data_IF_766409948464
#
_entry.id   IF_766409948464
#
_cell.length_a   1.000
_cell.length_b   1.000
_cell.length_c   1.000
_cell.angle_alpha   90.00
_cell.angle_beta   90.00
_cell.angle_gamma   90.00
#
_symmetry.space_group_name_H-M   'P 1'
#
loop_
_entity.id
_entity.type
_entity.pdbx_description
1 polymer ?
#
# COMPACT_ATOMS: atom_id res chain seq x y z
N UNK A 1 -21.46 -39.53 11.80
CA UNK A 1 -22.03 -39.24 10.81
C UNK A 1 -22.47 -37.64 10.34
N UNK A 2 -23.06 -37.08 10.88
CA UNK A 2 -22.91 -35.41 11.40
C UNK A 2 -21.80 -34.62 11.19
N UNK A 3 -20.77 -35.29 11.91
CA UNK A 3 -19.59 -34.65 11.16
C UNK A 3 -18.88 -34.67 10.07
N UNK A 4 -19.13 -35.88 9.46
CA UNK A 4 -18.32 -35.59 8.29
C UNK A 4 -19.45 -34.92 6.89
N UNK A 5 -20.92 -35.02 6.74
CA UNK A 5 -21.42 -34.41 6.22
C UNK A 5 -21.37 -32.96 6.52
N UNK A 6 -21.12 -32.09 7.60
CA UNK A 6 -20.54 -30.71 7.81
C UNK A 6 -19.47 -30.63 7.15
N UNK A 7 -18.10 -31.45 7.27
CA UNK A 7 -17.11 -31.21 6.96
C UNK A 7 -16.95 -31.07 4.99
N UNK A 8 -18.13 -32.16 4.35
CA UNK A 8 -18.30 -31.96 3.03
C UNK A 8 -18.86 -30.65 2.75
N UNK A 9 -19.87 -30.47 3.45
CA UNK A 9 -20.77 -28.89 2.92
C UNK A 9 -19.92 -27.59 3.46
N UNK A 10 -18.87 -27.79 4.41
CA UNK A 10 -18.02 -26.82 4.85
C UNK A 10 -16.64 -26.86 3.23
N UNK A 11 -16.40 -27.75 2.78
CA UNK A 11 -15.67 -28.03 1.54
C UNK A 11 -16.17 -27.26 0.44
N UNK A 12 -17.62 -27.59 0.08
CA UNK A 12 -17.61 -27.65 -1.03
C UNK A 12 -18.74 -25.82 -0.86
N UNK A 13 -18.76 -25.05 0.22
CA UNK A 13 -18.86 -23.72 0.25
C UNK A 13 -17.98 -23.30 0.11
N UNK A 14 -16.02 -23.45 0.72
CA UNK A 14 -14.89 -23.24 0.27
C UNK A 14 -14.74 -22.84 -1.24
N UNK A 15 -15.10 -24.48 -1.83
CA UNK A 15 -14.98 -23.96 -2.93
C UNK A 15 -15.82 -23.02 -3.64
N UNK A 16 -16.78 -23.11 -3.55
CA UNK A 16 -18.13 -21.73 -3.92
C UNK A 16 -16.99 -20.42 -3.39
N UNK A 17 -16.87 -20.40 -2.17
CA UNK A 17 -16.27 -18.95 -2.19
C UNK A 17 -14.98 -18.73 -3.20
N UNK A 18 -13.70 -20.03 -3.15
CA UNK A 18 -12.67 -19.25 -4.23
C UNK A 18 -12.81 -19.03 -5.70
N UNK A 19 -14.20 -19.89 -6.21
CA UNK A 19 -14.77 -19.83 -7.08
C UNK A 19 -15.33 -18.28 -7.76
N UNK A 20 -15.87 -17.58 -6.21
CA UNK A 20 -16.74 -16.62 -6.66
C UNK A 20 -15.81 -15.80 -6.06
N UNK A 21 -14.69 -15.57 -5.40
CA UNK A 21 -13.55 -14.21 -5.40
C UNK A 21 -13.00 -13.84 -6.29
N UNK A 22 -13.54 -12.24 -5.85
CA UNK A 22 -13.06 -11.01 -6.83
C UNK A 22 -11.64 -10.81 -6.40
N UNK A 23 -11.08 -10.51 -7.06
CA UNK A 23 -9.96 -9.99 -7.15
C UNK A 23 -9.78 -8.44 -6.90
N UNK A 24 -10.43 -8.05 -5.72
CA UNK A 24 -10.03 -6.54 -5.22
C UNK A 24 -8.88 -5.56 -5.02
N UNK A 25 -8.03 -6.30 -4.47
CA UNK A 25 -6.64 -5.64 -4.33
C UNK A 25 -5.15 -6.62 -4.99
N UNK A 26 -5.01 -5.68 -5.72
CA UNK A 26 -3.70 -5.76 -6.02
C UNK A 26 -2.69 -5.29 -5.23
N UNK A 27 -2.09 -5.98 -4.42
CA UNK A 27 -0.41 -5.18 -3.56
C UNK A 27 0.39 -4.87 -4.45
N UNK A 28 1.01 -3.97 -5.03
CA UNK A 28 2.63 -3.56 -5.05
C UNK A 28 3.65 -3.63 -4.68
N UNK A 29 4.53 -4.65 -4.08
CA UNK A 29 5.91 -4.19 -3.15
C UNK A 29 7.03 -3.25 -4.70
N UNK A 30 6.56 -2.06 -4.67
CA UNK A 30 6.90 -1.57 -5.79
C UNK A 30 8.65 -0.72 -5.73
N UNK A 31 8.89 -0.69 -4.74
CA UNK A 31 10.30 -1.09 -3.89
C UNK A 31 10.75 -1.84 -3.16
N UNK A 32 11.72 -2.20 -2.86
CA UNK A 32 12.54 -2.53 -1.59
C UNK A 32 13.44 -1.76 -0.98
N UNK A 33 13.29 -0.51 -1.36
CA UNK A 33 13.76 0.54 -0.52
C UNK A 33 13.09 0.97 0.75
N UNK A 34 13.80 0.89 1.58
CA UNK A 34 13.34 1.55 2.86
C UNK A 34 14.14 2.25 3.74
N UNK A 35 13.70 3.97 4.08
CA UNK A 35 14.35 5.18 4.89
C UNK A 35 14.14 5.00 6.11
N UNK A 36 13.38 3.86 6.88
CA UNK A 36 13.39 3.24 8.24
C UNK A 36 13.74 1.64 8.39
N UNK A 37 14.76 1.01 9.31
CA UNK A 37 14.71 -0.23 9.59
C UNK A 37 14.32 -0.21 10.94
N UNK A 38 12.88 -0.49 10.46
CA UNK A 38 11.90 -1.02 11.97
C UNK A 38 12.18 -2.33 12.45
N UNK A 39 12.44 -2.68 13.60
CA UNK A 39 12.40 -3.77 14.30
C UNK A 39 11.45 -5.04 14.27
N UNK A 40 10.23 -5.14 13.65
CA UNK A 40 9.32 -5.63 13.23
C UNK A 40 9.40 -5.93 11.92
N UNK A 41 10.32 -5.32 10.97
CA UNK A 41 9.59 -5.69 9.62
C UNK A 41 10.23 -6.93 8.86
N UNK A 42 9.16 -7.45 8.84
CA UNK A 42 8.48 -8.91 8.07
C UNK A 42 9.11 -8.88 6.52
N UNK A 43 9.49 -7.75 5.62
CA UNK A 43 9.24 -7.82 4.52
C UNK A 43 10.96 -7.50 4.19
N UNK A 44 11.58 -7.92 3.40
CA UNK A 44 13.03 -7.66 3.07
C UNK A 44 13.38 -6.34 2.41
N UNK A 45 13.25 -5.66 3.05
CA UNK A 45 13.32 -3.67 3.10
C UNK A 45 14.29 -3.92 3.49
N UNK A 46 15.66 -3.07 2.65
CA UNK A 46 16.80 -2.74 2.85
C UNK A 46 17.06 -1.13 2.04
N UNK A 47 18.38 -0.68 2.92
CA UNK A 47 19.06 0.46 2.73
C UNK A 47 19.67 0.51 1.48
N UNK A 48 19.53 -0.58 0.56
CA UNK A 48 20.81 -0.92 -0.63
C UNK A 48 20.15 0.07 -1.55
N UNK A 49 20.40 0.98 -1.91
CA UNK A 49 19.99 1.29 -3.88
C UNK A 49 20.77 0.99 -4.46
N UNK A 50 21.38 -0.29 -4.54
CA UNK A 50 22.19 -1.16 -5.64
C UNK A 50 21.60 -1.42 -6.57
N UNK A 51 20.37 -2.51 -6.09
CA UNK A 51 19.19 -2.93 -6.96
C UNK A 51 18.38 -2.09 -7.55
N UNK A 52 18.14 -1.88 -9.01
CA UNK A 52 17.08 -1.25 -9.37
C UNK A 52 15.71 -2.04 -8.99
N UNK A 53 14.63 -0.82 -9.01
CA UNK A 53 13.19 -1.43 -8.37
C UNK A 53 12.98 -1.67 -10.47
N UNK A 54 11.71 -2.73 -10.19
CA UNK A 54 10.78 -3.20 -11.43
C UNK A 54 10.61 -1.99 -11.96
N UNK A 55 10.61 -1.56 -13.39
CA UNK A 55 10.35 -0.63 -14.70
C UNK A 55 8.59 -0.27 -14.04
N UNK A 56 8.01 0.38 -14.45
CA UNK A 56 6.88 0.75 -14.24
C UNK A 56 6.36 0.42 -15.30
N UNK A 57 6.71 0.41 -16.50
CA UNK A 57 6.22 -0.53 -18.14
C UNK A 57 5.92 -2.00 -17.68
N UNK A 58 6.86 -2.47 -17.19
CA UNK A 58 6.74 -4.11 -16.76
C UNK A 58 5.59 -4.36 -15.78
N UNK A 59 5.12 -3.67 -14.80
CA UNK A 59 4.36 -3.88 -14.00
C UNK A 59 2.78 -3.22 -14.70
N UNK A 60 2.90 -2.27 -15.68
CA UNK A 60 1.72 -1.79 -16.36
C UNK A 60 1.02 -3.10 -16.85
N UNK A 61 2.23 -3.77 -17.60
CA UNK A 61 1.93 -4.74 -18.88
C UNK A 61 1.81 -5.84 -17.53
N UNK A 62 1.82 -5.83 -16.61
CA UNK A 62 1.34 -7.09 -15.64
C UNK A 62 0.02 -6.76 -14.85
N UNK A 63 -0.25 -5.74 -14.73
CA UNK A 63 -1.51 -5.42 -14.72
C UNK A 63 -2.56 -5.18 -15.49
N UNK A 64 -2.64 -5.15 -16.80
CA UNK A 64 -2.84 -5.21 -18.39
C UNK A 64 -3.10 -6.64 -18.48
N UNK A 65 -2.50 -7.67 -17.94
CA UNK A 65 -3.17 -9.03 -17.57
C UNK A 65 -3.94 -9.60 -17.19
N UNK A 66 -4.78 -8.51 -16.35
CA UNK A 66 -5.84 -8.85 -15.33
C UNK A 66 -7.22 -8.95 -16.01
N UNK A 67 -7.77 -9.99 -16.10
CA UNK A 67 -8.86 -9.12 -16.91
C UNK A 67 -10.13 -9.58 -15.92
N UNK A 68 -11.47 -9.08 -16.30
CA UNK A 68 -12.45 -8.86 -15.77
C UNK A 68 -12.45 -8.02 -14.25
N UNK A 69 -11.78 -7.42 -13.90
CA UNK A 69 -11.30 -6.11 -13.03
C UNK A 69 -12.63 -5.68 -12.07
N UNK A 70 -13.00 -5.96 -11.07
CA UNK A 70 -14.65 -5.81 -10.26
C UNK A 70 -14.32 -3.98 -10.45
N UNK A 71 -15.15 -3.34 -10.31
CA UNK A 71 -15.55 -1.78 -10.11
C UNK A 71 -15.04 -1.19 -8.99
N UNK A 72 -14.30 -1.61 -7.64
CA UNK A 72 -14.05 -1.13 -6.25
C UNK A 72 -12.27 -1.67 -6.84
N UNK A 73 -11.66 -2.37 -7.70
CA UNK A 73 -10.20 -2.92 -7.84
C UNK A 73 -9.41 -1.65 -7.36
N UNK A 74 -9.00 -2.13 -7.05
CA UNK A 74 -7.32 -0.53 -6.22
C UNK A 74 -6.45 -1.31 -6.33
N UNK A 75 -5.26 -0.76 -6.48
CA UNK A 75 -3.75 -1.03 -7.38
C UNK A 75 -3.48 -0.45 -5.83
N UNK A 76 -2.26 -1.15 -5.05
CA UNK A 76 -2.31 -0.77 -3.36
C UNK A 76 -0.56 -0.52 -3.67
N UNK A 77 -0.15 0.76 -3.62
CA UNK A 77 1.89 0.68 -4.16
C UNK A 77 1.99 0.44 -2.63
N UNK A 78 2.67 -0.56 -2.04
CA UNK A 78 3.64 -0.84 -0.51
C UNK A 78 4.88 -1.33 -1.43
N UNK A 79 6.07 -1.98 -0.39
CA UNK A 79 7.43 -2.43 -0.02
C UNK A 79 7.98 -2.19 0.89
N UNK A 80 8.99 -1.55 0.74
CA UNK A 80 9.76 -0.70 1.24
C UNK A 80 9.27 0.71 1.71
N UNK A 81 9.66 1.57 1.62
CA UNK A 81 9.03 2.91 1.44
C UNK A 81 8.78 3.65 -0.19
N UNK A 82 7.21 3.45 -0.53
CA UNK A 82 7.04 4.04 -1.77
C UNK A 82 6.98 5.14 -2.21
N UNK A 83 7.31 6.36 -1.18
CA UNK A 83 7.54 7.65 -1.48
C UNK A 83 9.31 7.41 -1.29
N UNK A 84 10.01 6.44 -2.08
CA UNK A 84 11.57 6.43 -1.94
C UNK A 84 11.65 6.63 -3.56
N UNK A 85 10.39 6.07 -4.47
CA UNK A 85 10.58 6.24 -6.16
C UNK A 85 10.32 7.47 -6.49
N UNK A 86 10.96 7.50 -7.54
CA UNK A 86 11.12 8.79 -8.26
C UNK A 86 9.98 9.02 -9.03
N UNK A 87 8.95 7.93 -9.73
CA UNK A 87 8.29 8.01 -10.29
C UNK A 87 6.70 7.81 -10.44
N UNK A 88 6.54 7.58 -8.60
CA UNK A 88 5.25 7.12 -7.83
C UNK A 88 3.94 7.88 -8.75
N UNK A 89 3.88 9.29 -8.95
CA UNK A 89 3.13 10.21 -9.22
C UNK A 89 2.82 9.55 -11.05
N UNK A 90 3.68 9.26 -11.67
CA UNK A 90 3.84 8.93 -12.73
C UNK A 90 3.06 7.35 -13.25
N UNK A 91 3.27 6.15 -12.09
CA UNK A 91 2.49 5.28 -12.05
C UNK A 91 1.20 5.79 -11.41
N UNK A 92 0.95 6.40 -10.48
CA UNK A 92 -0.35 6.58 -10.34
C UNK A 92 -1.18 7.37 -11.43
N UNK A 93 -0.40 8.65 -12.02
CA UNK A 93 -1.43 8.67 -13.25
C UNK A 93 -1.40 7.79 -14.55
N UNK A 94 -0.96 7.04 -14.55
CA UNK A 94 -0.82 5.55 -15.47
C UNK A 94 -1.83 4.44 -15.44
N UNK A 95 -1.97 4.44 -14.25
CA UNK A 95 -3.74 3.52 -13.72
C UNK A 95 -4.69 4.42 -13.71
N UNK A 96 -5.30 5.78 -13.35
CA UNK A 96 -6.36 6.56 -13.22
C UNK A 96 -6.08 6.66 -14.69
N UNK A 97 -5.49 6.90 -15.88
CA UNK A 97 -5.42 6.59 -17.16
C UNK A 97 -6.29 5.30 -17.51
N UNK A 98 -5.97 4.68 -17.16
CA UNK A 98 -6.44 3.25 -16.92
C UNK A 98 -7.72 3.02 -16.41
N UNK A 99 -8.44 3.58 -16.11
CA UNK A 99 -9.90 3.94 -15.25
C UNK A 99 -9.54 3.07 -13.83
N UNK A 100 -8.52 2.86 -13.29
CA UNK A 100 -8.00 2.36 -12.20
C UNK A 100 -8.02 3.19 -10.56
N UNK A 101 -8.37 2.62 -9.33
CA UNK A 101 -8.34 3.15 -8.28
C UNK A 101 -6.64 3.09 -7.79
N UNK A 102 -5.92 3.45 -6.86
CA UNK A 102 -4.71 3.26 -6.31
C UNK A 102 -4.52 4.01 -5.03
N UNK A 103 -3.75 3.44 -4.28
CA UNK A 103 -3.76 3.64 -2.79
C UNK A 103 -2.06 3.13 -2.86
N UNK A 104 -1.84 4.33 -1.59
CA UNK A 104 -0.77 4.09 -1.04
C UNK A 104 -0.56 3.59 0.50
N UNK A 105 0.62 2.63 0.72
CA UNK A 105 1.01 2.84 2.32
C UNK A 105 2.57 3.26 2.61
N UNK A 106 2.46 3.84 3.32
CA UNK A 106 3.69 4.32 3.86
C UNK A 106 3.45 4.63 5.57
N UNK A 107 5.49 4.71 5.61
CA UNK A 107 5.69 4.57 7.36
C UNK A 107 5.39 6.24 7.62
N UNK A 108 5.03 7.37 6.55
CA UNK A 108 4.87 8.70 6.58
C UNK A 108 5.74 9.66 6.80
N UNK A 109 7.00 8.77 6.93
CA UNK A 109 8.63 9.63 7.05
C UNK A 109 8.54 10.93 6.37
N UNK A 110 8.57 10.96 4.73
CA UNK A 110 8.07 11.73 3.88
C UNK A 110 7.56 12.39 2.90
N UNK A 111 6.28 12.20 3.74
CA UNK A 111 4.78 12.59 3.25
C UNK A 111 4.93 14.07 3.87
N UNK A 112 5.33 15.12 3.21
CA UNK A 112 4.77 16.37 3.69
C UNK A 112 4.35 17.29 2.29
N UNK A 113 3.73 18.08 2.83
CA UNK A 113 2.65 19.08 2.19
C UNK A 113 3.23 18.76 0.66
N UNK A 114 3.49 19.33 0.08
CA UNK A 114 4.34 18.76 -1.30
C UNK A 114 4.13 17.66 -2.43
N UNK A 115 4.56 16.23 -1.21
CA UNK A 115 3.87 15.42 -1.56
C UNK A 115 2.70 14.76 -1.52
N UNK A 116 1.64 15.45 -0.59
CA UNK A 116 0.47 15.47 -0.42
C UNK A 116 -0.26 15.59 -1.64
N UNK A 117 0.34 17.23 -2.16
CA UNK A 117 -0.56 17.71 -2.78
C UNK A 117 -0.21 17.10 -4.15
N UNK A 118 1.25 16.65 -4.20
CA UNK A 118 1.72 15.95 -5.88
C UNK A 118 0.97 14.69 -6.17
N UNK A 119 0.52 14.02 -4.80
CA UNK A 119 0.27 12.68 -4.64
C UNK A 119 -1.62 12.75 -5.38
N UNK A 120 -2.02 13.57 -4.35
CA UNK A 120 -3.58 13.80 -4.83
C UNK A 120 -3.82 14.37 -6.47
N UNK A 121 -2.83 15.48 -7.08
CA UNK A 121 -2.43 15.42 -8.23
C UNK A 121 -2.27 14.20 -8.91
N UNK A 122 -1.65 13.21 -8.52
CA UNK A 122 -1.93 11.60 -9.67
C UNK A 122 -3.09 11.05 -9.04
N UNK A 123 -4.10 11.57 -8.59
CA UNK A 123 -5.37 10.71 -8.50
C UNK A 123 -5.28 9.48 -6.98
N UNK A 124 -4.39 10.05 -6.29
CA UNK A 124 -4.32 8.83 -4.71
C UNK A 124 -5.58 8.80 -4.32
N UNK A 125 -6.40 8.01 -4.10
CA UNK A 125 -7.90 7.43 -3.59
C UNK A 125 -7.95 7.00 -2.19
N UNK A 126 -6.86 6.71 -1.80
CA UNK A 126 -6.84 6.43 -0.38
C UNK A 126 -5.11 6.07 0.22
N UNK A 127 -5.20 6.55 1.34
CA UNK A 127 -3.35 6.14 2.01
C UNK A 127 -3.66 5.48 3.57
N UNK A 128 -2.83 4.60 3.49
CA UNK A 128 -3.00 3.49 4.67
C UNK A 128 -1.15 4.39 5.49
N UNK A 129 -1.88 5.01 6.71
CA UNK A 129 -0.60 5.29 7.34
C UNK A 129 -0.04 4.48 8.89
N UNK A 130 1.17 4.23 8.71
CA UNK A 130 1.95 3.38 9.60
C UNK A 130 1.73 4.08 10.79
N UNK A 131 1.42 3.32 12.00
CA UNK A 131 1.40 4.07 13.71
C UNK A 131 1.23 3.04 14.77
N UNK A 132 2.37 2.26 14.92
CA UNK A 132 2.67 1.66 15.86
C UNK A 132 2.80 1.89 17.40
N UNK A 133 1.75 2.75 17.82
CA UNK A 133 1.57 3.54 19.31
C UNK A 133 2.41 4.89 19.47
N UNK A 134 2.59 4.76 20.94
CA UNK A 134 2.69 6.23 21.13
C UNK A 134 3.91 6.87 21.26
N UNK A 135 4.36 7.85 20.91
CA UNK A 135 5.84 8.48 20.53
C UNK A 135 7.28 7.22 21.10
N UNK A 136 7.38 7.41 21.66
CA UNK A 136 8.11 6.40 22.12
C UNK A 136 8.52 5.09 21.85
N UNK A 137 6.96 4.16 22.02
CA UNK A 137 7.14 3.09 21.32
C UNK A 137 7.43 2.77 20.07
N UNK A 138 6.34 4.13 19.38
CA UNK A 138 6.79 3.77 17.53
C UNK A 138 7.97 3.97 17.02
N UNK A 139 9.18 5.45 18.12
CA UNK A 139 9.89 5.62 17.64
C UNK A 139 11.01 4.04 18.10
N UNK A 140 10.79 3.36 18.92
CA UNK A 140 11.75 2.28 19.40
C UNK A 140 11.37 1.37 18.43
N UNK A 141 9.96 1.20 17.87
CA UNK A 141 9.85 -0.45 16.88
C UNK A 141 10.45 0.34 15.69
N UNK A 142 9.81 1.81 15.19
CA UNK A 142 10.58 2.03 13.98
C UNK A 142 11.85 2.37 14.14
N UNK A 143 12.75 1.99 15.06
CA UNK A 143 14.06 2.35 14.85
C UNK A 143 14.42 3.61 14.85
N UNK A 144 13.97 4.63 14.76
CA UNK A 144 14.01 6.37 14.26
C UNK A 144 13.35 7.38 15.25
N UNK A 145 14.19 8.18 15.93
CA UNK A 145 14.10 8.90 17.34
C UNK A 145 12.88 10.16 16.91
N UNK A 146 12.54 10.16 15.15
CA UNK A 146 11.60 11.36 15.04
C UNK A 146 10.71 10.31 13.59
N UNK A 147 10.14 9.18 14.09
CA UNK A 147 9.57 8.67 13.30
C UNK A 147 7.94 9.07 13.75
N UNK A 148 7.61 9.31 15.09
CA UNK A 148 6.28 9.91 15.17
C UNK A 148 5.79 11.06 14.71
N UNK A 149 6.85 12.16 15.01
CA UNK A 149 6.56 13.37 14.84
C UNK A 149 6.16 13.58 13.26
N UNK A 150 7.25 12.64 12.43
CA UNK A 150 6.57 12.82 10.81
C UNK A 150 5.11 12.06 10.84
N UNK A 151 5.14 10.96 11.31
CA UNK A 151 3.43 10.20 11.01
C UNK A 151 2.87 10.88 11.03
N UNK A 152 2.94 11.63 12.60
CA UNK A 152 1.80 12.29 13.25
C UNK A 152 0.97 13.83 12.03
N UNK A 153 2.58 14.44 11.43
CA UNK A 153 2.00 15.57 10.32
C UNK A 153 1.77 14.81 8.62
N UNK A 154 2.19 13.48 8.87
CA UNK A 154 1.01 12.92 7.71
C UNK A 154 0.04 12.70 8.03
N UNK A 155 -0.71 12.58 9.15
CA UNK A 155 -2.01 11.83 9.60
C UNK A 155 -2.86 13.34 9.51
N UNK A 156 -2.36 14.53 9.96
CA UNK A 156 -2.65 15.77 10.33
C UNK A 156 -2.93 16.30 8.23
N UNK A 157 -2.06 16.22 7.49
CA UNK A 157 -2.11 15.92 6.51
C UNK A 157 -3.31 15.73 5.71
N UNK A 158 -3.04 14.05 5.64
CA UNK A 158 -4.33 13.54 5.24
C UNK A 158 -5.74 14.07 5.88
N UNK A 159 -5.64 13.98 6.73
CA UNK A 159 -6.92 15.17 7.68
C UNK A 159 -7.54 15.66 7.10
N UNK A 160 -6.53 16.93 6.41
CA UNK A 160 -7.08 17.86 6.02
C UNK A 160 -7.84 17.96 4.74
N UNK A 161 -7.54 16.52 4.01
CA UNK A 161 -8.48 16.71 2.79
C UNK A 161 -9.08 15.69 2.83
N UNK A 162 -10.62 17.04 2.25
CA UNK A 162 -11.68 16.35 1.66
C UNK A 162 -12.00 14.96 0.54
N UNK A 163 -10.98 14.73 0.02
CA UNK A 163 -10.99 13.69 -0.99
C UNK A 163 -10.36 12.54 -0.91
N UNK A 164 -9.54 12.30 0.09
CA UNK A 164 -8.59 10.93 0.45
C UNK A 164 -9.17 10.58 1.36
N UNK A 165 -9.42 9.48 1.05
CA UNK A 165 -9.56 8.57 2.17
C UNK A 165 -8.49 8.06 2.90
N UNK A 166 -8.45 8.08 4.00
CA UNK A 166 -7.30 7.44 4.88
C UNK A 166 -7.47 6.57 6.35
N UNK A 167 -6.70 5.99 6.26
CA UNK A 167 -6.66 4.64 7.24
C UNK A 167 -5.08 4.38 8.00
N UNK A 168 -4.88 4.29 9.68
CA UNK A 168 -3.86 4.73 10.21
C UNK A 168 -3.89 2.75 10.92
N UNK A 169 -3.09 2.30 11.10
CA UNK A 169 -2.74 1.09 10.79
C UNK A 169 -1.20 0.79 11.82
#
# INVERSE_FOLDING_TARGET
>A
MISSLKRVAFRKFRESEVQLHELNYLFWECTSRCNLNCRHCGSDCSKDFSYPDMPVDDFLAAVDTIKDKPGNFTVVFTGGEPLLRKDLESCGRALRKRGLRWSLVTNGHLYDEQRHISLLNAGLGALTISLDGLEASHNWLRNSAGSFARVIQAIELAASSGRLSFDVV
#
